data_IF_876215197624
#
_entry.id   IF_876215197624
#
_cell.length_a   1.000
_cell.length_b   1.000
_cell.length_c   1.000
_cell.angle_alpha   90.00
_cell.angle_beta   90.00
_cell.angle_gamma   90.00
#
_symmetry.space_group_name_H-M   'P 1'
#
loop_
_entity.id
_entity.type
_entity.pdbx_description
1 polymer ?
#
# COMPACT_ATOMS: atom_id res chain seq x y z
N UNK A 1 19.08 20.60 -2.59
CA UNK A 1 20.55 20.09 -3.80
C UNK A 1 20.22 20.81 -5.30
N UNK A 2 18.72 20.49 -5.34
CA UNK A 2 18.18 21.38 -7.10
C UNK A 2 18.25 22.72 -6.82
N UNK A 3 17.90 23.54 -5.87
CA UNK A 3 18.04 24.80 -5.93
C UNK A 3 19.49 26.06 -6.18
N UNK A 4 20.47 25.09 -5.53
CA UNK A 4 21.75 25.57 -5.68
C UNK A 4 22.88 24.87 -6.71
N UNK A 5 21.99 24.15 -7.78
CA UNK A 5 22.13 23.64 -9.34
C UNK A 5 23.73 22.58 -8.70
N UNK A 6 23.63 21.95 -7.51
CA UNK A 6 24.65 20.99 -7.35
C UNK A 6 25.35 19.57 -8.40
N UNK A 7 25.63 19.99 -9.71
CA UNK A 7 26.04 19.13 -11.07
C UNK A 7 27.19 18.71 -10.57
N UNK A 8 27.83 17.42 -11.32
CA UNK A 8 28.86 16.93 -11.24
C UNK A 8 29.29 15.71 -10.35
N UNK A 9 28.63 15.61 -9.31
CA UNK A 9 28.59 14.46 -8.30
C UNK A 9 28.02 12.94 -8.38
N UNK A 10 28.13 12.02 -8.22
CA UNK A 10 28.05 10.70 -8.18
C UNK A 10 27.16 10.45 -7.08
N UNK A 11 25.60 10.63 -6.45
CA UNK A 11 25.13 9.94 -5.59
C UNK A 11 24.63 8.65 -5.38
N UNK A 12 25.01 8.19 -3.74
CA UNK A 12 24.54 6.83 -3.81
C UNK A 12 23.89 7.10 -2.54
N UNK A 13 22.77 6.44 -3.02
CA UNK A 13 21.41 6.09 -2.16
C UNK A 13 21.03 5.71 -1.18
N UNK A 14 20.38 5.47 -0.30
CA UNK A 14 20.12 4.95 0.66
C UNK A 14 19.02 4.42 -0.25
N UNK A 15 18.21 3.18 0.05
CA UNK A 15 16.73 2.44 -0.03
C UNK A 15 15.71 2.91 -0.20
N UNK A 16 15.74 4.04 1.22
CA UNK A 16 14.52 4.88 1.34
C UNK A 16 14.67 5.68 0.81
N UNK A 17 15.17 6.16 -0.01
CA UNK A 17 15.22 7.40 -1.49
C UNK A 17 15.20 7.35 -2.47
N UNK A 18 16.24 6.13 -2.76
CA UNK A 18 16.73 5.67 -4.38
C UNK A 18 15.80 5.60 -5.45
N UNK A 19 14.73 4.16 -4.41
CA UNK A 19 13.41 4.26 -5.40
C UNK A 19 11.93 5.20 -4.55
N UNK A 20 12.44 6.65 -4.26
CA UNK A 20 11.58 7.30 -4.34
C UNK A 20 10.94 8.59 -5.38
N UNK A 21 9.49 8.01 -5.27
CA UNK A 21 8.82 8.90 -6.76
C UNK A 21 9.07 10.07 -6.58
N UNK A 22 8.91 10.64 -5.39
CA UNK A 22 9.26 12.03 -4.77
C UNK A 22 10.54 12.89 -5.37
N UNK A 23 12.10 11.96 -5.18
CA UNK A 23 12.87 12.13 -5.42
C UNK A 23 13.12 11.56 -7.48
N UNK A 24 12.60 11.40 -7.99
CA UNK A 24 12.42 10.91 -9.09
C UNK A 24 11.51 11.11 -10.25
N UNK A 25 11.86 12.99 -9.47
CA UNK A 25 10.86 14.27 -10.14
C UNK A 25 11.59 15.11 -11.42
N UNK A 26 10.93 15.68 -12.39
CA UNK A 26 11.41 16.82 -13.38
C UNK A 26 12.18 17.98 -12.76
N UNK A 27 12.03 18.11 -11.50
CA UNK A 27 12.77 18.77 -10.72
C UNK A 27 14.05 18.97 -10.46
N UNK A 28 14.00 17.74 -9.76
CA UNK A 28 15.58 16.68 -9.63
C UNK A 28 16.38 16.35 -10.16
N UNK A 29 15.95 15.77 -11.57
CA UNK A 29 16.56 15.22 -12.56
C UNK A 29 17.84 15.97 -13.33
N UNK A 30 17.89 16.91 -13.04
CA UNK A 30 19.67 17.79 -13.53
C UNK A 30 20.89 17.47 -12.34
N UNK A 31 20.16 17.03 -10.99
CA UNK A 31 21.02 16.80 -10.20
C UNK A 31 21.13 15.63 -9.83
N UNK A 32 20.16 14.56 -9.57
CA UNK A 32 20.34 13.02 -9.11
C UNK A 32 20.16 12.54 -9.96
N UNK A 33 20.25 12.21 -11.56
CA UNK A 33 19.92 11.31 -12.92
C UNK A 33 21.21 10.63 -12.65
N UNK A 34 21.37 9.40 -12.57
CA UNK A 34 22.42 8.83 -12.91
C UNK A 34 22.83 8.05 -10.97
N UNK A 35 22.09 8.64 -10.19
CA UNK A 35 22.23 7.60 -8.86
C UNK A 35 22.10 6.42 -8.26
N UNK A 36 23.20 6.12 -7.68
CA UNK A 36 23.53 4.18 -7.16
C UNK A 36 22.65 4.24 -6.43
N UNK A 37 22.41 3.12 -6.09
CA UNK A 37 22.14 2.75 -4.73
C UNK A 37 21.24 1.35 -4.65
N UNK A 38 20.84 0.77 -3.71
CA UNK A 38 20.23 -0.81 -3.30
C UNK A 38 18.52 -0.08 -3.22
N UNK A 39 17.77 -1.30 -3.66
CA UNK A 39 16.57 -1.08 -3.93
C UNK A 39 16.03 -2.80 -3.47
N UNK A 40 14.99 -2.71 -2.67
CA UNK A 40 14.10 -3.99 -2.44
C UNK A 40 13.88 -4.85 -3.63
N UNK A 41 13.90 -5.52 -3.88
CA UNK A 41 13.57 -6.58 -4.97
C UNK A 41 12.42 -6.47 -5.40
N UNK A 42 11.92 -6.18 -6.71
CA UNK A 42 10.07 -5.78 -7.20
C UNK A 42 9.56 -7.45 -7.23
N UNK A 43 8.46 -7.58 -6.85
CA UNK A 43 7.60 -8.92 -7.13
C UNK A 43 6.17 -8.49 -7.01
N UNK A 44 5.63 -9.80 -7.40
CA UNK A 44 4.11 -9.50 -8.72
C UNK A 44 3.43 -10.79 -7.22
N UNK A 45 2.60 -10.25 -7.04
CA UNK A 45 1.02 -10.80 -6.25
C UNK A 45 -0.10 -10.54 -7.10
N UNK A 46 0.06 -12.11 -7.28
CA UNK A 46 -1.34 -12.25 -8.14
C UNK A 46 -2.80 -12.01 -7.49
N UNK A 47 -3.03 -11.48 -7.91
CA UNK A 47 -5.01 -10.83 -7.12
C UNK A 47 -4.93 -9.58 -6.91
N UNK A 48 -3.62 -9.14 -6.61
CA UNK A 48 -3.71 -7.76 -5.57
C UNK A 48 -4.74 -6.39 -6.78
N UNK A 49 -4.56 -6.22 -7.77
CA UNK A 49 -4.93 -5.33 -8.32
C UNK A 49 -6.36 -5.44 -8.57
N UNK A 50 -6.85 -6.64 -8.86
CA UNK A 50 -8.51 -7.11 -8.20
C UNK A 50 -8.48 -6.44 -6.67
N UNK A 51 -8.15 -6.90 -5.91
CA UNK A 51 -7.94 -6.78 -4.87
C UNK A 51 -8.62 -4.96 -4.37
N UNK A 52 -7.32 -4.20 -4.85
CA UNK A 52 -7.04 -2.78 -4.54
C UNK A 52 -8.45 -2.50 -5.25
N UNK A 53 -8.98 -3.06 -6.14
CA UNK A 53 -9.91 -1.91 -6.89
C UNK A 53 -11.34 -2.50 -6.50
N UNK A 54 -11.56 -3.38 -5.34
CA UNK A 54 -12.64 -3.77 -5.55
C UNK A 54 -13.00 -3.03 -3.76
N UNK A 55 -12.10 -1.89 -3.85
CA UNK A 55 -12.75 -0.74 -2.46
C UNK A 55 -13.82 -0.50 -2.70
N UNK A 56 -14.72 -0.63 -1.19
CA UNK A 56 -16.14 -0.19 -1.09
C UNK A 56 -16.16 1.37 -0.09
N UNK A 57 -16.38 2.46 -0.18
CA UNK A 57 -16.19 3.80 0.44
C UNK A 57 -17.36 3.56 1.11
N UNK A 58 -18.45 2.59 0.91
CA UNK A 58 -19.34 2.63 2.01
C UNK A 58 -19.13 1.71 3.43
N UNK A 59 -18.22 1.01 3.11
CA UNK A 59 -17.78 0.41 4.46
C UNK A 59 -17.52 0.97 5.54
N UNK A 60 -17.54 0.27 6.64
CA UNK A 60 -17.60 1.00 7.72
C UNK A 60 -15.65 1.40 8.33
N UNK A 61 -14.50 0.88 7.03
CA UNK A 61 -13.55 0.91 7.16
C UNK A 61 -13.46 2.58 7.21
N UNK A 62 -13.18 3.60 7.89
CA UNK A 62 -12.76 4.78 7.85
C UNK A 62 -11.89 5.16 6.58
N UNK A 63 -10.74 4.42 6.60
CA UNK A 63 -9.82 4.74 5.50
C UNK A 63 -10.13 4.43 4.42
N UNK A 64 -11.17 3.60 3.93
CA UNK A 64 -12.04 3.61 2.51
C UNK A 64 -12.25 4.34 2.24
N UNK A 65 -13.16 5.74 3.23
CA UNK A 65 -13.60 6.74 2.46
C UNK A 65 -12.97 8.07 2.55
N UNK A 66 -11.70 8.18 2.98
CA UNK A 66 -10.48 9.16 3.29
C UNK A 66 -9.79 9.01 1.65
N UNK A 67 -9.57 7.77 1.49
CA UNK A 67 -8.74 6.88 0.43
C UNK A 67 -9.55 7.29 -1.15
N UNK A 68 -10.63 7.32 -1.07
CA UNK A 68 -11.68 7.67 -1.91
C UNK A 68 -11.66 9.10 -2.26
N UNK A 69 -12.14 9.88 -1.43
CA UNK A 69 -12.37 11.47 -1.40
C UNK A 69 -10.66 11.74 -1.65
N UNK A 70 -9.76 11.00 -1.46
CA UNK A 70 -8.51 12.08 -1.66
C UNK A 70 -7.94 11.70 -3.13
N UNK A 71 -8.19 10.34 -4.18
CA UNK A 71 -7.95 10.00 -4.89
C UNK A 71 -8.86 10.77 -6.63
N UNK A 72 -10.34 10.76 -6.28
CA UNK A 72 -11.43 11.15 -6.71
C UNK A 72 -11.30 12.76 -6.47
N UNK A 73 -10.71 13.41 -5.75
CA UNK A 73 -10.63 14.83 -5.25
C UNK A 73 -12.24 15.45 -4.71
N UNK A 74 -12.71 14.86 -3.68
CA UNK A 74 -14.14 14.73 -4.24
C UNK A 74 -14.91 14.25 -2.42
N UNK A 75 -16.25 14.44 -2.06
CA UNK A 75 -16.57 14.23 -0.89
C UNK A 75 -17.91 13.03 -0.76
N UNK A 76 -17.77 12.67 -0.06
CA UNK A 76 -18.77 11.59 -0.12
C UNK A 76 -20.10 11.88 1.09
N UNK A 77 -21.48 11.89 0.59
CA UNK A 77 -22.63 12.42 1.44
C UNK A 77 -22.51 11.58 2.68
N UNK A 78 -23.14 12.31 3.88
CA UNK A 78 -23.31 13.70 4.20
C UNK A 78 -23.14 14.19 4.91
N UNK A 79 -21.59 15.21 4.45
CA UNK A 79 -21.11 16.41 4.88
C UNK A 79 -22.14 17.32 4.93
N UNK A 80 -22.11 18.32 5.70
CA UNK A 80 -23.16 19.04 6.09
C UNK A 80 -22.63 20.59 5.46
N UNK A 81 -20.93 20.67 5.10
CA UNK A 81 -20.86 21.66 4.01
C UNK A 81 -20.18 21.21 3.10
N UNK A 82 -21.18 20.80 2.24
CA UNK A 82 -20.63 20.75 0.26
C UNK A 82 -20.44 22.30 -0.25
N UNK A 83 -20.64 23.08 -0.06
CA UNK A 83 -20.45 24.13 -0.55
C UNK A 83 -19.07 24.65 -0.71
N UNK A 84 -18.06 23.74 -1.00
CA UNK A 84 -17.07 24.14 -1.51
C UNK A 84 -16.44 23.17 -2.07
N UNK A 85 -16.86 21.84 -2.11
CA UNK A 85 -16.04 20.48 -2.53
C UNK A 85 -17.22 19.68 -3.16
N UNK A 86 -16.64 19.11 -4.42
CA UNK A 86 -17.31 18.29 -5.00
C UNK A 86 -17.88 17.21 -4.57
N UNK A 87 -18.68 17.05 -5.02
CA UNK A 87 -19.69 15.45 -4.34
C UNK A 87 -18.95 14.61 -5.42
N UNK A 88 -18.93 13.40 -5.02
CA UNK A 88 -18.37 12.06 -5.74
C UNK A 88 -19.45 11.67 -6.45
N UNK A 89 -18.75 11.31 -7.64
CA UNK A 89 -19.79 10.96 -8.58
C UNK A 89 -20.08 9.67 -8.48
N UNK A 90 -21.09 8.97 -8.77
CA UNK A 90 -21.68 7.57 -8.76
C UNK A 90 -21.02 6.85 -10.06
N UNK A 91 -20.40 7.23 -10.68
CA UNK A 91 -19.69 6.64 -11.76
C UNK A 91 -17.73 6.48 -11.52
N UNK A 92 -17.72 6.95 -10.64
CA UNK A 92 -16.31 6.40 -10.07
C UNK A 92 -16.07 5.59 -10.16
N UNK A 93 -14.32 4.67 -10.65
CA UNK A 93 -14.17 3.22 -10.72
C UNK A 93 -12.54 3.57 -10.21
N UNK A 94 -12.02 3.16 -9.33
CA UNK A 94 -10.82 2.87 -8.93
C UNK A 94 -10.16 1.59 -10.30
N UNK A 95 -10.63 0.97 -11.04
CA UNK A 95 -10.19 0.54 -12.53
C UNK A 95 -9.47 1.05 -13.67
N UNK A 96 -10.26 2.39 -13.57
CA UNK A 96 -10.00 3.59 -14.32
C UNK A 96 -9.37 4.77 -14.01
N UNK A 97 -9.31 4.67 -12.62
CA UNK A 97 -8.01 4.93 -12.29
C UNK A 97 -6.71 5.12 -12.33
N UNK A 98 -5.68 5.77 -12.45
CA UNK A 98 -4.17 5.72 -12.67
C UNK A 98 -3.54 6.77 -11.65
N UNK A 99 -3.49 5.94 -10.41
CA UNK A 99 -2.34 6.70 -9.79
C UNK A 99 -1.50 5.64 -8.45
N UNK A 100 -0.61 6.29 -8.08
CA UNK A 100 0.10 5.24 -7.10
C UNK A 100 -0.50 4.12 -5.97
N UNK A 101 -1.81 3.92 -5.73
CA UNK A 101 -2.32 3.08 -5.38
C UNK A 101 -2.62 1.81 -6.03
N UNK A 102 -3.08 2.37 -7.65
CA UNK A 102 -3.70 1.24 -8.29
C UNK A 102 -2.20 0.61 -9.44
N UNK A 103 -1.49 1.40 -9.31
CA UNK A 103 -0.21 0.95 -9.98
C UNK A 103 0.39 -0.27 -9.43
N UNK A 104 0.26 -1.36 -9.83
CA UNK A 104 0.94 -2.98 -9.65
C UNK A 104 2.32 -3.33 -9.81
N UNK A 105 2.90 -2.08 -10.95
CA UNK A 105 4.20 -2.82 -11.40
C UNK A 105 5.25 -2.57 -10.69
N UNK A 106 5.45 -1.80 -9.18
CA UNK A 106 6.29 -1.52 -8.88
C UNK A 106 5.95 -1.79 -6.81
N UNK A 107 5.46 -3.32 -6.74
CA UNK A 107 5.66 -3.66 -5.32
C UNK A 107 6.42 -3.86 -4.63
N UNK A 108 7.70 -3.11 -4.11
CA UNK A 108 8.69 -3.80 -3.42
C UNK A 108 8.03 -3.70 -1.60
N UNK A 109 8.15 -2.26 -1.24
CA UNK A 109 7.95 -2.12 0.06
C UNK A 109 6.98 -2.92 0.69
N UNK A 110 5.43 -3.22 0.00
CA UNK A 110 3.74 -4.20 0.21
C UNK A 110 4.17 -5.24 0.00
N UNK A 111 5.14 -6.05 -0.61
CA UNK A 111 6.01 -7.17 -0.82
C UNK A 111 6.69 -7.70 0.51
N UNK A 112 7.17 -6.87 1.07
CA UNK A 112 7.66 -7.20 2.71
C UNK A 112 6.62 -6.98 3.60
N UNK A 113 5.42 -6.45 3.35
CA UNK A 113 4.22 -6.05 4.32
C UNK A 113 3.35 -7.94 3.82
N UNK A 114 3.28 -7.80 2.48
CA UNK A 114 2.72 -9.46 2.67
C UNK A 114 3.90 -10.49 2.71
N UNK A 115 4.34 -10.70 2.84
CA UNK A 115 5.97 -11.23 3.34
C UNK A 115 5.77 -11.30 5.05
N UNK A 116 5.52 -10.73 5.62
CA UNK A 116 5.23 -10.59 6.77
C UNK A 116 4.39 -11.31 7.23
N UNK A 117 3.08 -11.07 6.44
CA UNK A 117 1.90 -11.52 7.20
C UNK A 117 1.85 -13.43 6.95
N UNK A 118 2.17 -13.77 5.62
CA UNK A 118 2.22 -14.58 4.95
C UNK A 118 3.33 -15.72 6.10
N UNK A 119 4.83 -15.26 6.74
CA UNK A 119 5.85 -15.49 7.77
C UNK A 119 5.03 -15.72 9.09
N UNK A 120 3.94 -15.46 9.27
CA UNK A 120 2.71 -15.16 10.78
C UNK A 120 2.01 -16.49 10.63
N UNK A 121 1.71 -16.40 9.42
CA UNK A 121 0.64 -17.70 9.20
C UNK A 121 1.51 -18.73 9.05
N UNK A 122 2.41 -18.75 8.31
CA UNK A 122 2.85 -20.15 7.94
C UNK A 122 4.07 -20.75 9.97
N UNK A 123 3.95 -19.75 10.46
CA UNK A 123 4.70 -20.03 11.96
C UNK A 123 3.53 -20.54 12.50
N UNK A 124 2.36 -19.82 12.43
CA UNK A 124 1.08 -20.70 13.39
C UNK A 124 0.63 -21.92 12.98
N UNK A 125 0.47 -22.33 11.36
CA UNK A 125 0.16 -23.68 10.77
C UNK A 125 1.07 -24.54 11.44
N UNK A 126 2.61 -24.13 11.40
CA UNK A 126 3.61 -25.09 12.26
C UNK A 126 3.34 -25.17 13.20
N UNK A 127 2.99 -24.43 13.78
CA UNK A 127 2.39 -24.98 15.75
C UNK A 127 1.36 -26.04 15.92
N UNK A 128 0.13 -25.55 14.68
CA UNK A 128 -0.66 -26.63 14.80
C UNK A 128 -0.84 -27.97 14.56
N UNK A 129 0.03 -27.79 13.25
CA UNK A 129 0.62 -29.41 12.84
C UNK A 129 0.99 -30.27 13.69
N UNK A 130 1.80 -29.70 14.78
CA UNK A 130 1.90 -30.55 16.12
C UNK A 130 0.98 -30.48 17.19
N UNK A 131 -0.31 -30.42 16.75
CA UNK A 131 -1.07 -30.51 18.20
C UNK A 131 -2.47 -30.64 17.51
N UNK A 132 -2.84 -31.04 16.18
CA UNK A 132 -4.30 -31.27 15.86
C UNK A 132 -4.62 -31.41 14.63
N UNK A 133 -4.84 -32.72 14.25
CA UNK A 133 -5.19 -33.32 12.59
C UNK A 133 -6.35 -32.18 12.30
N UNK A 134 -6.30 -32.47 10.37
CA UNK A 134 -6.96 -31.98 9.46
C UNK A 134 -8.23 -30.73 9.66
N UNK A 135 -8.31 -29.58 9.96
CA UNK A 135 -9.33 -28.18 9.95
C UNK A 135 -8.79 -27.28 9.18
N UNK A 136 -9.22 -26.46 8.58
CA UNK A 136 -8.30 -25.66 7.96
C UNK A 136 -7.99 -24.83 8.83
N UNK A 137 -6.08 -24.96 8.52
CA UNK A 137 -5.36 -24.15 9.68
C UNK A 137 -5.36 -22.79 9.04
N UNK A 138 -5.59 -22.66 8.03
CA UNK A 138 -5.65 -21.30 7.55
C UNK A 138 -6.54 -20.23 8.14
N UNK A 139 -7.87 -20.88 8.24
CA UNK A 139 -8.98 -19.59 8.93
C UNK A 139 -9.06 -20.09 10.45
N UNK A 140 -7.80 -21.49 10.95
CA UNK A 140 -7.84 -21.54 12.51
C UNK A 140 -6.95 -20.28 12.52
N UNK A 141 -5.99 -20.04 12.49
CA UNK A 141 -4.94 -19.30 12.35
C UNK A 141 -5.29 -17.64 12.67
N UNK A 142 -6.13 -16.95 11.79
CA UNK A 142 -6.42 -15.64 11.37
C UNK A 142 -7.46 -15.79 12.73
N UNK A 143 -8.52 -16.87 12.63
CA UNK A 143 -9.11 -16.39 13.77
C UNK A 143 -8.09 -16.73 15.16
N UNK A 144 -7.26 -17.34 15.67
CA UNK A 144 -6.71 -17.12 16.81
C UNK A 144 -5.34 -16.09 16.79
N UNK A 145 -5.58 -15.17 16.03
CA UNK A 145 -4.60 -14.22 15.77
C UNK A 145 -5.54 -13.05 16.37
N UNK A 146 -6.95 -13.59 15.72
CA UNK A 146 -7.88 -12.37 16.18
C UNK A 146 -8.06 -12.52 17.94
N UNK A 147 -8.40 -13.89 18.55
CA UNK A 147 -8.37 -13.68 19.65
C UNK A 147 -7.45 -13.35 20.55
N UNK A 148 -6.25 -13.65 20.38
CA UNK A 148 -5.04 -13.03 21.18
C UNK A 148 -5.45 -11.31 21.33
N UNK A 149 -5.52 -10.62 20.42
CA UNK A 149 -5.54 -9.17 20.35
C UNK A 149 -6.68 -8.72 21.77
N UNK A 150 -7.66 -9.34 21.89
CA UNK A 150 -8.78 -9.04 23.00
C UNK A 150 -8.02 -9.32 24.23
N UNK A 151 -7.21 -9.84 24.70
CA UNK A 151 -6.60 -10.54 25.72
C UNK A 151 -5.24 -10.32 26.37
N UNK A 152 -5.17 -8.72 26.11
CA UNK A 152 -3.89 -7.63 27.00
C UNK A 152 -4.70 -6.39 27.22
N UNK A 153 -5.85 -6.29 27.61
CA UNK A 153 -6.64 -5.58 28.59
C UNK A 153 -7.59 -5.73 29.80
#
# INVERSE_FOLDING_TARGET
>A
MALQNMTGFQWIGSESWISDLNTANAEWQHVLKGSLGFAIPKAEITGLGEFLTKLNPASDIPIYRELWETIFQCKLPPQENVEMKQLCKSNESLTQAKNLYTDVSDFRIANNVYKAVYAVVYSCIAVMDVHRGTVDKVVMCVQTLQITSNRER
#
